data_IF_177746008120
#
_entry.id   IF_177746008120
#
_cell.length_a   1.000
_cell.length_b   1.000
_cell.length_c   1.000
_cell.angle_alpha   90.00
_cell.angle_beta   90.00
_cell.angle_gamma   90.00
#
_symmetry.space_group_name_H-M   'P 1'
#
loop_
_entity.id
_entity.type
_entity.pdbx_description
1 polymer ?
#
# COMPACT_ATOMS: atom_id res chain seq x y z
N UNK A 1 15.40 -8.20 8.57
CA UNK A 1 16.30 -7.18 7.30
C UNK A 1 15.72 -7.68 6.40
N UNK A 2 15.42 -9.00 5.70
CA UNK A 2 15.19 -8.92 4.27
C UNK A 2 13.70 -8.29 3.71
N UNK A 3 12.83 -7.94 5.00
CA UNK A 3 11.70 -6.99 4.15
C UNK A 3 11.97 -5.64 3.94
N UNK A 4 12.97 -5.31 4.31
CA UNK A 4 13.41 -3.70 4.01
C UNK A 4 14.10 -3.47 2.98
N UNK A 5 14.33 -4.72 2.15
CA UNK A 5 14.82 -4.48 0.76
C UNK A 5 14.01 -4.99 0.33
N UNK A 6 12.90 -5.40 0.27
CA UNK A 6 11.78 -6.10 -0.98
C UNK A 6 11.04 -4.27 -0.75
N UNK A 7 10.84 -4.05 0.22
CA UNK A 7 10.16 -2.30 0.59
C UNK A 7 11.00 -1.27 -0.61
N UNK A 8 12.48 -1.13 -0.26
CA UNK A 8 13.09 -0.53 -1.10
C UNK A 8 12.82 -0.49 -2.76
N UNK A 9 12.48 -1.98 -3.21
CA UNK A 9 12.59 -2.53 -4.56
C UNK A 9 11.31 -1.91 -5.17
N UNK A 10 10.29 -1.82 -4.04
CA UNK A 10 9.03 -1.54 -4.45
C UNK A 10 9.03 -0.27 -4.25
N UNK A 11 9.89 0.32 -4.05
CA UNK A 11 10.04 2.24 -3.94
C UNK A 11 11.00 2.07 -4.61
N UNK A 12 11.55 1.90 -5.61
CA UNK A 12 12.42 1.95 -6.69
C UNK A 12 11.30 2.15 -7.76
N UNK A 13 10.92 0.99 -8.18
CA UNK A 13 9.98 1.01 -8.99
C UNK A 13 8.86 1.66 -8.65
N UNK A 14 8.41 1.92 -7.57
CA UNK A 14 7.55 3.48 -7.65
C UNK A 14 7.77 4.72 -7.98
N UNK A 15 9.17 4.72 -7.55
CA UNK A 15 10.03 6.24 -8.22
C UNK A 15 10.29 6.20 -10.17
N UNK A 16 10.34 5.08 -10.76
CA UNK A 16 10.07 5.51 -12.26
C UNK A 16 8.74 5.50 -12.67
N UNK A 17 8.15 4.60 -11.40
CA UNK A 17 6.76 4.75 -12.16
C UNK A 17 6.14 6.39 -12.03
N UNK A 18 6.47 6.83 -11.30
CA UNK A 18 6.57 8.43 -10.69
C UNK A 18 6.80 8.81 -11.95
N UNK A 19 7.83 9.29 -12.51
CA UNK A 19 8.26 9.97 -13.80
C UNK A 19 7.96 9.33 -14.84
N UNK A 20 6.98 8.07 -15.18
CA UNK A 20 6.93 7.86 -16.20
C UNK A 20 4.99 8.07 -16.52
N UNK A 21 4.74 8.55 -15.32
CA UNK A 21 3.24 8.99 -15.17
C UNK A 21 2.94 10.51 -15.57
N UNK A 22 2.29 10.22 -16.16
CA UNK A 22 1.24 11.80 -16.83
C UNK A 22 -0.06 12.40 -15.88
N UNK A 23 -0.82 11.27 -15.61
CA UNK A 23 -1.58 12.25 -14.36
C UNK A 23 -1.13 12.22 -13.05
N UNK A 24 -1.18 13.84 -12.38
CA UNK A 24 -0.93 14.70 -11.71
C UNK A 24 -1.43 14.07 -10.21
N UNK A 25 -2.49 13.27 -10.73
CA UNK A 25 -3.14 12.65 -9.25
C UNK A 25 -2.34 11.16 -8.91
N UNK A 26 -2.29 10.19 -9.77
CA UNK A 26 -1.18 9.11 -9.49
C UNK A 26 0.07 9.51 -8.88
N UNK A 27 0.45 10.39 -9.41
CA UNK A 27 1.90 11.11 -8.97
C UNK A 27 2.00 11.00 -7.78
N UNK A 28 0.90 12.09 -7.32
CA UNK A 28 0.54 13.05 -5.67
C UNK A 28 0.30 11.57 -5.08
N UNK A 29 -0.32 10.03 -5.72
CA UNK A 29 -0.16 9.34 -4.23
C UNK A 29 0.97 8.67 -4.56
N UNK A 30 2.16 8.39 -5.73
CA UNK A 30 3.20 7.93 -5.36
C UNK A 30 3.96 8.46 -4.59
N UNK A 31 3.98 9.65 -4.92
CA UNK A 31 4.81 11.13 -4.15
C UNK A 31 4.78 10.61 -2.99
N UNK A 32 3.78 10.67 -2.39
CA UNK A 32 3.60 10.63 -0.76
C UNK A 32 3.96 9.24 -0.27
N UNK A 33 3.48 8.23 -1.15
CA UNK A 33 3.87 6.82 -0.26
C UNK A 33 5.56 6.63 -0.49
N UNK A 34 6.14 7.40 -1.39
CA UNK A 34 7.77 7.53 -1.59
C UNK A 34 8.19 7.81 -0.35
N UNK A 35 7.41 9.31 -0.22
CA UNK A 35 7.66 10.22 1.28
C UNK A 35 7.65 9.09 2.46
N UNK A 36 6.37 8.55 2.48
CA UNK A 36 6.22 7.60 3.75
C UNK A 36 7.39 6.60 4.30
N UNK A 37 7.56 5.78 2.74
CA UNK A 37 8.82 4.83 2.79
C UNK A 37 10.07 5.50 3.03
N UNK A 38 10.50 6.66 2.72
CA UNK A 38 12.02 6.95 3.35
C UNK A 38 11.89 7.84 5.00
N UNK A 39 10.50 8.16 5.70
CA UNK A 39 10.22 8.58 6.70
C UNK A 39 10.59 7.20 7.76
N UNK A 40 9.49 5.96 6.90
CA UNK A 40 10.04 4.61 7.82
C UNK A 40 11.56 4.18 8.24
N UNK A 41 12.27 4.91 7.15
CA UNK A 41 13.30 4.39 7.13
C UNK A 41 14.61 5.39 7.36
N UNK A 42 14.45 6.35 8.10
CA UNK A 42 15.15 7.25 9.07
C UNK A 42 15.35 6.92 10.25
N UNK A 43 16.17 6.66 10.80
CA UNK A 43 16.40 6.20 12.17
C UNK A 43 16.62 7.54 13.27
N UNK A 44 15.14 8.17 13.01
CA UNK A 44 15.04 9.61 13.70
C UNK A 44 13.65 9.39 14.65
N UNK A 45 13.54 9.43 16.18
CA UNK A 45 12.45 9.22 16.96
C UNK A 45 11.08 10.32 16.24
N UNK A 46 10.39 9.78 16.39
CA UNK A 46 8.85 9.88 16.02
C UNK A 46 8.74 10.10 14.36
N UNK A 47 9.56 9.86 13.53
CA UNK A 47 9.56 9.65 12.26
C UNK A 47 8.66 8.33 11.60
N UNK A 48 8.72 7.13 12.45
CA UNK A 48 8.26 6.20 12.00
C UNK A 48 6.67 6.12 11.66
N UNK A 49 6.26 6.88 13.20
CA UNK A 49 4.73 7.28 13.06
C UNK A 49 4.57 7.88 12.29
N UNK A 50 5.22 9.42 11.81
CA UNK A 50 4.21 9.80 10.76
C UNK A 50 4.94 9.67 9.50
N UNK A 51 5.72 8.55 9.53
CA UNK A 51 5.82 7.84 7.93
C UNK A 51 4.51 6.80 7.79
N UNK A 52 4.22 5.99 8.95
CA UNK A 52 2.24 4.92 8.87
C UNK A 52 1.68 6.03 8.63
N UNK A 53 1.29 6.90 9.16
CA UNK A 53 0.17 8.08 9.00
C UNK A 53 0.41 8.80 7.53
N UNK A 54 1.24 9.26 7.15
CA UNK A 54 1.47 9.30 5.81
C UNK A 54 1.26 8.26 4.50
N UNK A 55 1.85 7.14 4.65
CA UNK A 55 0.92 6.16 3.87
C UNK A 55 -0.05 5.79 3.96
N UNK A 56 -0.75 5.94 5.21
CA UNK A 56 -2.41 5.65 5.40
C UNK A 56 -3.52 6.93 4.62
N UNK A 57 -2.87 7.90 4.85
CA UNK A 57 -3.35 9.40 4.30
C UNK A 57 -3.28 9.17 2.54
N UNK A 58 -2.11 8.89 2.35
CA UNK A 58 -2.39 8.14 0.74
C UNK A 58 -3.30 7.21 0.20
N UNK A 59 -2.90 5.97 1.17
CA UNK A 59 -3.87 5.40 0.90
C UNK A 59 -5.23 5.61 0.63
N UNK A 60 -5.35 6.22 1.78
CA UNK A 60 -7.11 7.46 1.61
C UNK A 60 -6.90 7.55 0.40
N UNK A 61 -6.29 8.47 -0.07
CA UNK A 61 -5.85 9.28 -1.41
C UNK A 61 -6.37 8.31 -2.50
N UNK A 62 -5.81 7.04 -2.84
CA UNK A 62 -5.91 6.00 -3.97
C UNK A 62 -7.29 5.51 -3.61
N UNK A 63 -8.22 5.55 -2.75
CA UNK A 63 -9.49 5.30 -2.85
C UNK A 63 -10.53 6.85 -3.85
N UNK A 64 -10.04 7.97 -2.87
CA UNK A 64 -10.59 8.93 -3.54
C UNK A 64 -10.50 9.18 -4.90
N UNK A 65 -8.84 8.78 -5.53
CA UNK A 65 -8.93 8.58 -6.84
C UNK A 65 -9.67 7.64 -7.67
N UNK A 66 -9.66 6.47 -7.01
CA UNK A 66 -11.18 5.26 -7.61
C UNK A 66 -12.12 5.48 -7.45
N UNK A 67 -12.33 6.83 -6.63
CA UNK A 67 -14.28 6.89 -7.09
C UNK A 67 -14.46 8.05 -7.95
N UNK A 68 -13.40 8.93 -7.86
CA UNK A 68 -13.40 10.72 -8.94
C UNK A 68 -12.61 10.58 -10.07
N UNK A 69 -11.89 9.71 -10.18
CA UNK A 69 -10.87 10.00 -11.61
C UNK A 69 -10.73 8.36 -12.44
N UNK A 70 -11.30 7.48 -11.97
CA UNK A 70 -11.47 5.77 -12.50
C UNK A 70 -12.67 6.26 -13.42
N UNK A 71 -12.49 6.05 -14.34
CA UNK A 71 -13.45 5.97 -15.86
C UNK A 71 -14.41 4.64 -15.74
N UNK A 72 -15.80 4.73 -15.28
CA UNK A 72 -16.51 3.71 -15.65
C UNK A 72 -16.51 2.37 -15.31
N UNK A 73 -15.63 1.99 -14.98
CA UNK A 73 -15.08 0.35 -15.13
C UNK A 73 -15.47 -0.07 -13.16
N UNK A 74 -16.57 -0.19 -13.10
CA UNK A 74 -16.48 -0.42 -11.66
C UNK A 74 -15.88 -1.52 -10.70
N UNK A 75 -15.40 -2.54 -11.86
CA UNK A 75 -14.38 -3.38 -11.63
C UNK A 75 -12.82 -2.69 -10.78
N UNK A 76 -12.67 -1.35 -11.20
CA UNK A 76 -11.79 -0.91 -10.94
C UNK A 76 -11.87 -0.28 -9.56
N UNK A 77 -12.67 0.18 -9.55
CA UNK A 77 -13.16 0.90 -7.75
C UNK A 77 -13.03 0.19 -7.25
N UNK A 78 -13.55 -1.06 -7.65
CA UNK A 78 -13.60 -2.10 -6.51
C UNK A 78 -12.36 -3.29 -5.99
N UNK A 79 -11.03 -3.15 -6.77
CA UNK A 79 -10.14 -3.45 -6.85
C UNK A 79 -8.91 -2.88 -6.14
N UNK A 80 -9.05 -1.34 -7.12
CA UNK A 80 -8.00 -0.53 -6.30
C UNK A 80 -8.45 0.08 -4.10
N UNK A 81 -10.00 -0.08 -4.22
CA UNK A 81 -10.55 -0.35 -2.73
C UNK A 81 -9.74 -1.34 -1.73
N UNK A 82 -10.29 -3.07 -2.24
CA UNK A 82 -9.65 -3.91 -2.18
C UNK A 82 -8.06 -3.84 -1.54
N UNK A 83 -7.47 -3.65 -2.17
CA UNK A 83 -5.77 -2.67 -1.80
C UNK A 83 -5.98 -2.08 -0.87
N UNK A 84 -6.57 -1.10 -0.95
CA UNK A 84 -6.10 0.37 0.24
C UNK A 84 -6.69 0.18 1.13
N UNK A 85 -8.12 -0.28 1.46
CA UNK A 85 -8.84 -0.49 2.40
C UNK A 85 -8.12 -1.04 3.78
N UNK A 86 -7.75 -2.66 3.30
CA UNK A 86 -7.26 -3.43 4.57
C UNK A 86 -5.84 -2.45 5.01
N UNK A 87 -4.69 -1.87 4.38
CA UNK A 87 -3.68 -1.42 4.54
C UNK A 87 -4.44 0.22 5.97
N UNK A 88 -5.07 0.66 5.33
CA UNK A 88 -5.61 1.88 6.37
C UNK A 88 -6.28 1.40 7.32
N UNK A 89 -6.65 0.44 7.40
CA UNK A 89 -7.27 -0.56 8.82
C UNK A 89 -6.17 -0.47 9.67
N UNK A 90 -4.72 -1.05 8.96
CA UNK A 90 -3.76 -1.88 9.93
C UNK A 90 -3.35 -0.43 10.18
N UNK A 91 -2.61 -0.11 9.69
CA UNK A 91 -2.26 1.51 10.06
C UNK A 91 -3.03 2.16 11.14
N UNK A 92 -4.17 2.06 10.97
CA UNK A 92 -5.02 3.05 12.13
C UNK A 92 -4.42 1.69 13.35
N UNK A 93 -4.65 0.96 13.35
CA UNK A 93 -4.86 -0.20 14.75
C UNK A 93 -3.21 -0.56 15.05
N UNK A 94 -2.03 0.15 14.06
CA UNK A 94 -0.69 0.57 14.55
C UNK A 94 -0.65 1.47 15.21
N UNK A 95 -0.94 2.90 14.86
CA UNK A 95 -1.23 3.87 15.37
C UNK A 95 -1.85 4.02 17.01
N UNK A 96 -3.03 3.27 16.74
CA UNK A 96 -3.47 3.56 18.64
C UNK A 96 -3.19 2.70 19.19
N UNK A 97 -1.97 1.72 18.97
CA UNK A 97 -1.39 0.17 19.57
C UNK A 97 -3.07 -0.28 20.06
N UNK A 98 -3.86 -1.12 19.01
CA UNK A 98 -4.84 -1.50 19.51
C UNK A 98 -4.49 -3.19 19.85
N UNK A 99 -4.98 -3.92 20.35
CA UNK A 99 -4.99 -5.62 20.86
C UNK A 99 -5.34 -6.21 18.97
N UNK A 100 -4.69 -7.16 19.00
CA UNK A 100 -5.26 -7.80 18.41
C UNK A 100 -4.60 -7.18 16.44
N UNK A 101 -3.44 -6.53 16.46
CA UNK A 101 -2.65 -5.62 15.87
C UNK A 101 -2.40 -7.23 14.57
N UNK A 102 -1.83 -8.38 15.19
CA UNK A 102 -1.50 -9.25 14.65
C UNK A 102 -2.66 -10.09 13.31
N UNK A 103 -3.74 -10.11 14.27
CA UNK A 103 -4.93 -10.89 13.16
C UNK A 103 -5.91 -9.52 12.24
N UNK A 104 -5.55 -8.25 12.78
CA UNK A 104 -5.67 -7.30 11.57
C UNK A 104 -4.47 -7.88 10.72
N UNK A 105 -3.69 -7.60 10.83
CA UNK A 105 -2.35 -7.73 9.74
C UNK A 105 -2.72 -8.81 8.78
N UNK A 106 -3.35 -10.27 9.22
CA UNK A 106 -4.13 -11.21 7.95
C UNK A 106 -4.79 -10.40 7.26
N UNK A 107 -5.32 -9.58 7.42
CA UNK A 107 -6.63 -8.87 6.47
C UNK A 107 -5.74 -8.86 5.58
N UNK A 108 -4.31 -8.37 5.65
CA UNK A 108 -4.05 -8.05 4.62
C UNK A 108 -3.94 -8.92 3.04
N UNK A 109 -3.70 -10.07 3.32
CA UNK A 109 -4.05 -11.13 2.44
C UNK A 109 -5.30 -11.06 0.86
N UNK A 110 -6.30 -9.67 1.64
CA UNK A 110 -7.03 -9.27 0.59
C UNK A 110 -6.50 -8.15 -0.40
N UNK A 111 -5.45 -7.73 0.15
CA UNK A 111 -4.72 -6.36 -0.81
C UNK A 111 -3.95 -7.00 -1.71
N UNK A 112 -3.14 -8.41 -0.94
CA UNK A 112 -1.92 -8.80 -2.10
C UNK A 112 -2.81 -9.74 -2.81
N UNK A 113 -4.07 -10.20 -2.66
CA UNK A 113 -4.52 -10.70 -3.86
C UNK A 113 -6.08 -10.25 -4.52
N UNK A 114 -6.27 -9.14 -4.36
CA UNK A 114 -6.84 -8.28 -5.34
C UNK A 114 -5.32 -7.84 -6.16
N UNK A 115 -4.29 -7.51 -5.38
CA UNK A 115 -3.46 -6.67 -6.37
C UNK A 115 -2.52 -7.87 -7.36
N UNK A 116 -2.91 -9.44 -6.78
CA UNK A 116 -2.64 -10.43 -7.67
C UNK A 116 -3.75 -10.66 -9.19
N UNK A 117 -4.65 -10.49 -8.54
CA UNK A 117 -6.07 -10.39 -9.62
C UNK A 117 -5.78 -8.94 -10.66
N UNK A 118 -5.32 -8.02 -10.12
CA UNK A 118 -4.63 -7.10 -10.88
C UNK A 118 -3.66 -7.28 -12.17
N UNK A 119 -3.04 -7.44 -11.75
CA UNK A 119 -1.60 -7.57 -12.36
C UNK A 119 -1.81 -8.81 -13.20
N UNK A 120 -2.20 -10.39 -13.17
CA UNK A 120 -2.42 -11.15 -14.02
C UNK A 120 -3.99 -11.39 -15.04
N UNK A 121 -4.82 -10.51 -14.30
CA UNK A 121 -6.40 -10.41 -15.43
C UNK A 121 -6.60 -9.25 -15.58
N UNK A 122 -5.67 -8.32 -15.41
CA UNK A 122 -6.61 -6.91 -15.63
C UNK A 122 -5.63 -5.91 -15.91
N UNK A 123 -4.10 -5.93 -16.12
CA UNK A 123 -2.98 -5.01 -15.85
C UNK A 123 -3.23 -3.83 -17.15
N UNK A 124 -3.82 -4.14 -18.23
CA UNK A 124 -3.88 -3.37 -19.28
C UNK A 124 -4.87 -2.31 -19.18
N UNK A 125 -5.51 -1.93 -18.08
CA UNK A 125 -6.98 -1.10 -17.49
C UNK A 125 -5.71 -0.58 -16.29
N UNK A 126 -5.14 -0.55 -15.65
CA UNK A 126 -4.47 -0.62 -14.71
C UNK A 126 -2.99 0.00 -14.41
N UNK A 127 -2.18 0.52 -15.65
CA UNK A 127 -1.12 0.60 -16.49
C UNK A 127 -0.74 2.00 -15.93
N UNK A 128 -1.70 3.07 -15.38
CA UNK A 128 -1.57 4.45 -14.36
C UNK A 128 -1.08 3.87 -13.27
N UNK A 129 -2.00 3.05 -12.26
CA UNK A 129 -2.20 2.94 -11.14
C UNK A 129 -0.73 1.95 -10.71
N UNK A 130 -0.69 0.73 -11.41
CA UNK A 130 0.71 -0.23 -10.76
C UNK A 130 1.10 0.33 -10.54
N UNK A 131 1.88 1.35 -10.17
CA UNK A 131 3.28 1.97 -9.17
C UNK A 131 2.83 2.00 -7.62
N UNK A 132 2.07 2.61 -7.59
CA UNK A 132 1.36 3.18 -6.55
C UNK A 132 0.70 1.30 -5.49
N UNK A 133 0.07 0.47 -6.63
CA UNK A 133 -0.87 -0.68 -5.71
C UNK A 133 0.08 -1.62 -5.68
N UNK A 134 1.62 -1.49 -6.57
CA UNK A 134 2.81 -2.36 -6.46
C UNK A 134 3.22 -2.38 -4.65
N UNK A 135 3.64 -0.98 -4.17
CA UNK A 135 4.08 -0.39 -2.99
C UNK A 135 2.77 -0.85 -2.06
N UNK A 136 1.74 -0.57 -2.37
CA UNK A 136 0.77 -0.71 -1.17
C UNK A 136 0.79 -2.69 -1.02
N UNK A 137 0.72 -3.35 -2.44
CA UNK A 137 0.51 -4.79 -2.15
C UNK A 137 1.90 -5.46 -1.62
N UNK A 138 2.74 -4.84 -1.60
CA UNK A 138 4.11 -5.50 -0.84
C UNK A 138 4.06 -4.72 0.59
N UNK A 139 3.61 -3.84 0.70
CA UNK A 139 3.42 -3.24 2.10
C UNK A 139 2.62 -4.09 3.21
N UNK A 140 1.41 -4.56 2.29
CA UNK A 140 0.52 -5.67 2.63
C UNK A 140 1.11 -6.90 2.86
N UNK A 141 1.78 -7.80 2.08
CA UNK A 141 2.78 -8.59 2.13
C UNK A 141 3.46 -8.72 3.06
N UNK A 142 4.37 -7.89 3.16
CA UNK A 142 5.28 -7.81 4.22
C UNK A 142 4.33 -7.58 5.89
N UNK A 143 3.40 -7.02 5.91
CA UNK A 143 2.70 -7.18 6.99
C UNK A 143 1.74 -8.67 7.57
N UNK A 144 1.22 -9.49 6.06
CA UNK A 144 0.89 -10.33 5.92
C UNK A 144 1.50 -11.65 6.85
N UNK A 145 2.95 -11.09 6.39
CA UNK A 145 4.11 -12.13 6.23
C UNK A 145 4.31 -11.77 8.14
N UNK A 146 4.63 -11.10 8.55
CA UNK A 146 4.97 -11.11 10.22
C UNK A 146 3.66 -11.71 10.76
N UNK A 147 2.54 -11.30 10.46
CA UNK A 147 1.64 -11.58 11.43
C UNK A 147 1.00 -13.33 11.49
N UNK A 148 1.74 -14.00 10.27
CA UNK A 148 1.69 -15.42 9.99
C UNK A 148 2.41 -16.10 10.75
N UNK A 149 3.61 -15.06 10.66
CA UNK A 149 4.72 -16.25 11.89
C UNK A 149 4.54 -15.75 13.20
N UNK A 150 3.36 -14.57 13.72
CA UNK A 150 3.21 -14.88 15.48
C UNK A 150 1.99 -15.32 15.42
N UNK A 151 1.38 -15.77 14.55
CA UNK A 151 0.33 -16.32 14.27
C UNK A 151 0.40 -18.16 14.70
N UNK A 152 1.25 -18.67 14.00
CA UNK A 152 2.06 -19.97 13.40
C UNK A 152 3.05 -20.29 14.95
N UNK A 153 3.21 -18.97 15.33
CA UNK A 153 3.98 -19.73 16.79
C UNK A 153 3.84 -19.71 17.95
N UNK A 154 1.92 -19.64 17.94
CA UNK A 154 0.65 -19.66 19.30
C UNK A 154 0.60 -21.03 18.89
#
# INVERSE_FOLDING_TARGET
MTYKYIMIAAGIFGLIQYFMNKDQFVRLILGGLLVAITLTFVPIHNFDSAGILVFALTSFLAIIYAQTKSPIVKGKKLLIGLVALPIILINIYAIQSLPHTDLVGLFSAVSVLAYLIIVFTNLPKYKAEIGFLTIMAVDAGIKLAMSLEVFLAN
#
